data_IF_599080082087
#
_entry.id   IF_599080082087
#
_cell.length_a   1.000
_cell.length_b   1.000
_cell.length_c   1.000
_cell.angle_alpha   90.00
_cell.angle_beta   90.00
_cell.angle_gamma   90.00
#
_symmetry.space_group_name_H-M   'P 1'
#
loop_
_entity.id
_entity.type
_entity.pdbx_description
1 polymer ?
#
# COMPACT_ATOMS: atom_id res chain seq x y z
N UNK A 1 -16.56 -17.90 2.49
CA UNK A 1 -17.91 -17.74 2.37
C UNK A 1 -18.39 -16.26 2.60
N UNK A 2 -18.72 -15.58 2.23
CA UNK A 2 -19.39 -14.09 2.89
C UNK A 2 -20.78 -14.14 3.57
N UNK A 3 -20.58 -13.45 4.83
CA UNK A 3 -21.52 -13.07 5.83
C UNK A 3 -21.95 -11.65 5.34
N UNK A 4 -23.20 -11.90 5.45
CA UNK A 4 -23.84 -10.40 5.71
C UNK A 4 -23.90 -9.90 6.44
N UNK A 5 -23.38 -8.29 6.97
CA UNK A 5 -23.59 -7.23 7.79
C UNK A 5 -24.05 -6.40 7.63
N UNK A 6 -24.95 -6.13 8.73
CA UNK A 6 -25.32 -4.01 8.47
C UNK A 6 -24.39 -3.36 9.28
N UNK A 7 -24.25 -2.09 8.12
CA UNK A 7 -23.20 -1.26 8.55
C UNK A 7 -23.97 0.41 8.38
N UNK A 8 -23.49 0.83 9.51
CA UNK A 8 -24.10 2.41 8.73
C UNK A 8 -22.79 3.33 8.16
N UNK A 9 -23.09 4.09 7.35
CA UNK A 9 -22.01 5.14 6.43
C UNK A 9 -22.97 6.18 5.91
N UNK A 10 -22.29 7.29 5.91
CA UNK A 10 -22.50 8.95 5.87
C UNK A 10 -23.29 8.56 4.34
N UNK A 11 -24.21 9.71 4.45
CA UNK A 11 -25.55 9.54 2.75
C UNK A 11 -24.60 10.33 1.69
N UNK A 12 -23.55 11.01 1.86
CA UNK A 12 -22.91 11.66 1.37
C UNK A 12 -21.66 10.72 0.69
N UNK A 13 -21.21 9.94 1.11
CA UNK A 13 -20.10 8.87 1.11
C UNK A 13 -20.47 7.59 0.22
N UNK A 14 -21.88 7.56 0.74
CA UNK A 14 -23.09 6.31 -0.31
C UNK A 14 -23.44 6.37 -1.41
N UNK A 15 -23.22 8.09 -1.91
CA UNK A 15 -23.56 8.20 -2.88
C UNK A 15 -22.42 8.76 -3.84
N UNK A 16 -21.06 8.59 -3.53
CA UNK A 16 -19.94 8.29 -4.22
C UNK A 16 -19.82 7.05 -4.56
N UNK A 17 -20.09 6.18 -3.83
CA UNK A 17 -19.67 4.76 -3.96
C UNK A 17 -20.88 3.90 -4.94
N UNK A 18 -21.93 4.65 -4.83
CA UNK A 18 -23.49 4.60 -6.13
C UNK A 18 -22.66 5.40 -7.18
N UNK A 19 -21.87 6.63 -7.53
CA UNK A 19 -21.35 6.79 -9.03
C UNK A 19 -20.05 5.72 -9.06
N UNK A 20 -19.48 5.64 -8.59
CA UNK A 20 -18.52 4.23 -8.94
C UNK A 20 -18.89 2.95 -9.24
N UNK A 21 -19.74 2.89 -8.20
CA UNK A 21 -20.20 1.80 -8.79
C UNK A 21 -20.88 1.48 -10.28
N UNK A 22 -21.42 2.23 -10.50
CA UNK A 22 -22.04 2.58 -11.97
C UNK A 22 -20.94 2.70 -13.20
N UNK A 23 -20.55 3.67 -13.01
CA UNK A 23 -19.19 3.56 -13.47
C UNK A 23 -18.39 2.48 -14.16
N UNK A 24 -17.56 1.42 -12.98
CA UNK A 24 -16.68 0.43 -12.89
C UNK A 24 -17.74 -0.65 -13.20
N UNK A 25 -19.19 -0.13 -12.95
CA UNK A 25 -20.50 -1.44 -13.57
C UNK A 25 -19.95 -2.80 -12.40
N UNK A 26 -19.88 -2.65 -11.30
CA UNK A 26 -19.90 -3.62 -10.29
C UNK A 26 -21.48 -3.70 -8.96
N UNK A 27 -20.77 -3.91 -8.29
CA UNK A 27 -21.80 -4.03 -7.15
C UNK A 27 -21.36 -3.33 -6.08
N UNK A 28 -21.89 -2.61 -5.00
CA UNK A 28 -21.34 -1.90 -3.67
C UNK A 28 -21.00 -3.04 -3.09
N UNK A 29 -21.25 -4.22 -2.87
CA UNK A 29 -20.72 -5.14 -2.04
C UNK A 29 -19.41 -5.58 -2.49
N UNK A 30 -19.30 -5.78 -4.07
CA UNK A 30 -17.73 -5.89 -4.70
C UNK A 30 -16.65 -4.79 -4.08
N UNK A 31 -17.27 -3.40 -4.28
CA UNK A 31 -16.79 -2.56 -4.12
C UNK A 31 -16.10 -2.03 -2.83
N UNK A 32 -17.19 -1.92 -1.87
CA UNK A 32 -16.98 -1.92 -0.40
C UNK A 32 -15.59 -3.10 0.32
N UNK A 33 -15.92 -4.47 -0.29
CA UNK A 33 -15.09 -5.44 0.13
C UNK A 33 -13.39 -4.97 -0.44
N UNK A 34 -13.48 -4.85 -1.97
CA UNK A 34 -12.43 -4.22 -2.42
C UNK A 34 -11.64 -3.14 -1.89
N UNK A 35 -12.28 -2.13 -0.68
CA UNK A 35 -11.80 -0.79 -0.50
C UNK A 35 -11.55 -1.36 0.89
N UNK A 36 -12.62 -2.15 1.81
CA UNK A 36 -11.77 -2.63 3.18
C UNK A 36 -10.61 -3.20 2.91
N UNK A 37 -10.49 -4.38 2.32
CA UNK A 37 -8.80 -5.26 1.73
C UNK A 37 -7.99 -4.22 1.50
N UNK A 38 -8.10 -3.22 0.90
CA UNK A 38 -7.32 -2.45 0.68
C UNK A 38 -6.39 -1.52 1.18
N UNK A 39 -7.91 -1.33 2.46
CA UNK A 39 -7.50 -0.55 3.69
C UNK A 39 -6.63 -1.24 4.94
N UNK A 40 -6.88 -2.71 5.17
CA UNK A 40 -6.33 -3.30 5.54
C UNK A 40 -5.00 -3.45 5.21
N UNK A 41 -5.05 -3.84 4.20
CA UNK A 41 -3.33 -4.00 3.80
C UNK A 41 -2.44 -2.75 3.83
N UNK A 42 -2.71 -1.31 3.42
CA UNK A 42 -2.60 -0.15 3.90
C UNK A 42 -1.88 0.06 5.24
N UNK A 43 -3.19 -0.35 6.08
CA UNK A 43 -2.75 -0.34 7.59
C UNK A 43 -1.67 -1.17 8.14
N UNK A 44 -1.45 -2.56 7.48
CA UNK A 44 -0.70 -3.96 7.67
C UNK A 44 0.82 -3.04 7.21
N UNK A 45 0.72 -2.32 6.02
CA UNK A 45 2.42 -1.82 5.29
C UNK A 45 2.74 -0.89 6.01
N UNK A 46 1.68 0.48 6.86
CA UNK A 46 2.25 1.06 7.87
C UNK A 46 2.78 0.60 8.89
N UNK A 47 2.24 -0.22 9.67
CA UNK A 47 3.07 -0.71 10.90
C UNK A 47 4.44 -2.09 10.57
N UNK A 48 4.50 -1.92 9.54
CA UNK A 48 5.68 -2.19 9.10
C UNK A 48 6.76 -0.97 8.72
N UNK A 49 6.26 -0.21 8.17
CA UNK A 49 6.94 0.69 7.81
C UNK A 49 7.17 1.72 9.18
N UNK A 50 6.40 1.49 9.96
CA UNK A 50 6.63 1.96 11.60
C UNK A 50 8.09 1.35 12.16
N UNK A 51 7.93 -0.17 12.27
CA UNK A 51 8.36 -0.58 12.96
C UNK A 51 10.13 -0.34 12.35
N UNK A 52 10.33 -0.12 10.57
CA UNK A 52 11.45 -0.47 10.04
C UNK A 52 12.28 1.52 10.49
N UNK A 53 11.24 2.46 10.54
CA UNK A 53 11.54 4.01 11.03
C UNK A 53 12.78 3.99 12.23
N UNK A 54 11.58 3.04 13.25
CA UNK A 54 12.12 2.82 14.43
C UNK A 54 13.17 1.82 14.62
N UNK A 55 13.66 1.00 13.60
CA UNK A 55 14.37 -0.08 13.67
C UNK A 55 15.86 0.64 13.09
N UNK A 56 15.81 1.47 12.03
CA UNK A 56 16.57 2.17 11.32
C UNK A 56 17.38 3.52 12.30
N UNK A 57 16.45 3.96 12.69
CA UNK A 57 16.30 5.39 13.57
C UNK A 57 17.42 4.24 15.40
N UNK A 58 16.61 3.44 15.24
CA UNK A 58 18.21 3.09 17.04
C UNK A 58 19.30 2.34 16.37
N UNK A 59 19.03 1.61 15.10
CA UNK A 59 20.63 1.19 14.32
C UNK A 59 20.58 1.44 13.36
N UNK A 60 21.53 2.91 13.20
CA UNK A 60 21.84 3.43 12.12
C UNK A 60 22.90 2.56 10.93
N UNK A 61 22.25 2.27 10.00
CA UNK A 61 23.15 1.07 8.85
C UNK A 61 24.54 1.78 8.60
N UNK A 62 25.64 1.24 9.11
CA UNK A 62 26.63 1.21 8.75
C UNK A 62 27.35 1.46 7.49
N UNK A 63 28.51 2.11 7.10
CA UNK A 63 28.33 3.00 5.92
C UNK A 63 28.81 1.98 4.94
N UNK A 64 29.50 0.66 5.83
CA UNK A 64 29.54 -0.73 5.14
C UNK A 64 29.06 -1.48 5.12
N UNK A 65 27.91 -1.37 5.72
CA UNK A 65 26.52 -2.28 5.27
C UNK A 65 26.02 -2.47 4.33
N UNK A 66 26.42 -1.98 3.28
CA UNK A 66 25.64 -2.04 2.32
C UNK A 66 27.12 -2.66 0.83
N UNK A 67 28.46 -2.00 1.12
CA UNK A 67 29.78 -2.24 0.27
C UNK A 67 29.10 -3.29 -0.43
N UNK A 68 28.75 -4.84 0.16
CA UNK A 68 28.73 -5.96 -0.38
C UNK A 68 27.80 -6.18 -1.60
N UNK A 69 26.75 -5.11 -1.62
CA UNK A 69 25.89 -4.43 -2.63
C UNK A 69 26.23 -3.57 -3.63
N UNK A 70 27.47 -2.97 -3.85
CA UNK A 70 28.15 -2.25 -4.51
C UNK A 70 27.91 -2.49 -5.61
N UNK A 71 28.48 -3.49 -6.10
CA UNK A 71 28.79 -4.14 -7.88
C UNK A 71 27.50 -4.78 -7.76
N UNK A 72 26.74 -4.87 -7.78
CA UNK A 72 25.13 -4.95 -8.10
C UNK A 72 24.64 -4.06 -8.57
N UNK A 73 24.88 -2.95 -8.57
CA UNK A 73 24.39 -1.29 -8.97
C UNK A 73 25.02 -1.16 -10.38
N UNK A 74 25.35 -2.43 -11.10
CA UNK A 74 25.61 -1.98 -12.61
C UNK A 74 24.72 -2.44 -13.53
N UNK A 75 23.69 -1.51 -14.07
CA UNK A 75 22.38 -1.65 -14.63
C UNK A 75 22.67 -1.52 -16.38
N UNK A 76 23.84 -1.50 -16.18
CA UNK A 76 24.37 -1.50 -18.01
C UNK A 76 23.96 0.07 -18.23
N UNK A 77 25.32 0.34 -19.64
CA UNK A 77 25.83 2.48 -19.55
C UNK A 77 24.67 2.94 -19.33
N UNK A 78 23.30 2.66 -20.40
CA UNK A 78 22.30 3.76 -20.25
C UNK A 78 21.52 3.90 -19.05
N UNK A 79 21.48 3.42 -18.08
CA UNK A 79 21.13 3.36 -17.04
C UNK A 79 22.09 3.95 -15.69
N UNK A 80 23.37 3.56 -16.30
CA UNK A 80 24.49 4.56 -15.61
C UNK A 80 24.88 5.50 -15.52
N UNK A 81 24.43 6.01 -16.46
CA UNK A 81 25.33 7.53 -17.25
C UNK A 81 24.07 8.56 -17.10
N UNK A 82 23.03 8.27 -16.61
CA UNK A 82 21.91 9.07 -15.84
C UNK A 82 22.15 9.16 -14.45
N UNK A 83 23.04 8.91 -13.46
CA UNK A 83 22.88 9.00 -12.08
C UNK A 83 23.82 10.36 -11.77
#
# INVERSE_FOLDING_TARGET
MVKTIQMTIDETLLQQVDRTVRDLNTTRSAFIRLALEQALRQYQVRRLEECDEVGYTAVPAAATETDEWATEQEWGDVWNAAK
#
